data_IF_325036859613
#
_entry.id   IF_325036859613
#
_cell.length_a   1.000
_cell.length_b   1.000
_cell.length_c   1.000
_cell.angle_alpha   90.00
_cell.angle_beta   90.00
_cell.angle_gamma   90.00
#
_symmetry.space_group_name_H-M   'P 1'
#
loop_
_entity.id
_entity.type
_entity.pdbx_description
1 polymer ?
#
# COMPACT_ATOMS: atom_id res chain seq x y z
N UNK A 1 11.59 -3.35 -3.38
CA UNK A 1 11.86 -2.04 -3.48
C UNK A 1 12.85 -1.76 -4.65
N UNK A 2 13.78 -2.45 -4.91
CA UNK A 2 14.90 -2.30 -6.09
C UNK A 2 13.94 -2.60 -7.47
N UNK A 3 13.17 -3.33 -7.36
CA UNK A 3 12.58 -3.27 -8.61
C UNK A 3 11.47 -2.04 -8.68
N UNK A 4 10.68 -1.68 -7.82
CA UNK A 4 9.82 -0.03 -7.72
C UNK A 4 10.72 0.84 -7.93
N UNK A 5 12.04 1.04 -7.83
CA UNK A 5 12.89 2.25 -8.02
C UNK A 5 12.98 2.28 -9.72
N UNK A 6 13.39 0.68 -10.27
CA UNK A 6 13.68 0.85 -11.62
C UNK A 6 13.11 0.90 -12.55
N UNK A 7 11.70 0.19 -12.50
CA UNK A 7 10.06 0.12 -12.82
C UNK A 7 9.70 2.25 -12.93
N UNK A 8 10.30 2.97 -12.03
CA UNK A 8 9.62 3.80 -11.91
C UNK A 8 10.86 4.99 -12.92
N UNK A 9 12.37 4.97 -12.53
CA UNK A 9 13.04 5.22 -13.55
C UNK A 9 12.87 4.96 -14.93
N UNK A 10 12.66 3.34 -15.61
CA UNK A 10 12.65 3.67 -16.80
C UNK A 10 10.86 4.38 -17.12
N UNK A 11 9.71 4.44 -16.44
CA UNK A 11 8.63 5.03 -16.87
C UNK A 11 9.28 6.77 -17.17
N UNK A 12 9.85 6.83 -16.12
CA UNK A 12 9.71 8.23 -16.10
C UNK A 12 10.75 8.89 -17.51
N UNK A 13 12.06 8.19 -18.22
CA UNK A 13 12.73 8.18 -19.11
C UNK A 13 11.30 7.89 -20.42
N UNK A 14 10.29 7.11 -20.26
CA UNK A 14 9.75 6.94 -21.64
C UNK A 14 8.47 7.97 -21.49
N UNK A 15 8.14 8.70 -20.19
CA UNK A 15 7.09 9.40 -19.95
C UNK A 15 7.20 10.71 -19.28
N UNK A 16 7.83 11.42 -20.04
CA UNK A 16 8.38 12.93 -19.42
C UNK A 16 7.44 13.77 -18.56
N UNK A 17 6.14 13.22 -18.83
CA UNK A 17 4.89 13.89 -18.54
C UNK A 17 3.98 12.89 -17.42
N UNK A 18 4.59 12.37 -17.06
CA UNK A 18 3.87 10.93 -16.05
C UNK A 18 3.26 12.16 -14.64
N UNK A 19 2.53 11.52 -14.48
CA UNK A 19 1.40 12.52 -13.17
C UNK A 19 1.22 11.55 -12.21
N UNK A 20 0.87 10.38 -12.41
CA UNK A 20 0.86 9.38 -11.26
C UNK A 20 1.20 7.71 -11.44
N UNK A 21 1.32 7.46 -9.94
CA UNK A 21 2.10 6.18 -9.96
C UNK A 21 1.18 5.10 -9.24
N UNK A 22 0.46 4.01 -9.62
CA UNK A 22 -0.13 3.21 -8.73
C UNK A 22 1.14 2.27 -8.28
N UNK A 23 1.39 1.59 -7.14
CA UNK A 23 2.34 0.65 -6.58
C UNK A 23 1.81 -0.32 -6.21
N UNK A 24 2.28 -1.77 -6.59
CA UNK A 24 1.62 -3.00 -6.06
C UNK A 24 1.46 -3.17 -4.42
N UNK A 25 2.37 -2.47 -3.87
CA UNK A 25 2.63 -2.47 -3.04
C UNK A 25 3.61 -1.39 -2.14
N UNK A 26 3.78 -0.78 -0.66
CA UNK A 26 4.23 -0.03 -0.23
C UNK A 26 6.20 -0.28 -0.31
N UNK A 27 6.51 -1.11 -0.19
CA UNK A 27 7.99 -1.29 -0.73
C UNK A 27 8.17 -1.07 -1.89
N UNK A 28 7.23 -1.55 -3.32
CA UNK A 28 7.19 -0.57 -4.90
C UNK A 28 7.08 0.74 -4.72
N UNK A 29 6.13 1.55 -3.98
CA UNK A 29 5.66 2.50 -4.02
C UNK A 29 7.19 3.67 -3.34
N UNK A 30 7.92 3.10 -1.91
CA UNK A 30 8.95 3.70 -1.17
C UNK A 30 9.59 3.77 -2.42
N UNK A 31 10.13 2.71 -3.08
CA UNK A 31 10.68 2.72 -4.28
C UNK A 31 10.75 3.66 -5.66
N UNK A 32 9.75 3.93 -6.11
CA UNK A 32 9.24 4.56 -7.26
C UNK A 32 9.60 6.41 -6.44
N UNK A 33 8.91 6.49 -5.00
CA UNK A 33 9.40 7.67 -4.50
C UNK A 33 10.73 7.81 -4.57
N UNK A 34 11.90 7.50 -4.22
CA UNK A 34 13.10 7.74 -4.46
C UNK A 34 13.60 7.58 -5.73
N UNK A 35 13.03 7.38 -6.96
CA UNK A 35 13.28 7.56 -8.51
C UNK A 35 12.41 8.58 -8.57
N UNK A 36 11.54 9.29 -8.32
CA UNK A 36 10.99 10.59 -8.34
C UNK A 36 12.11 11.27 -7.93
N UNK A 37 12.41 11.63 -6.77
CA UNK A 37 13.12 12.47 -5.94
C UNK A 37 15.03 12.56 -6.70
N UNK A 38 15.33 11.45 -6.78
CA UNK A 38 16.53 11.69 -7.69
C UNK A 38 16.21 12.32 -9.26
N UNK A 39 14.65 12.12 -9.22
CA UNK A 39 14.82 12.87 -10.96
C UNK A 39 14.04 14.34 -10.67
N UNK A 40 13.86 14.83 -9.67
CA UNK A 40 13.25 16.05 -9.06
C UNK A 40 11.76 16.05 -9.43
N UNK A 41 11.11 15.07 -9.57
CA UNK A 41 9.96 14.92 -9.83
C UNK A 41 8.96 14.72 -8.48
N UNK A 42 9.42 14.47 -7.44
CA UNK A 42 8.26 14.07 -6.42
C UNK A 42 7.54 14.79 -6.22
N UNK A 43 7.29 16.39 -6.22
CA UNK A 43 6.00 17.09 -6.40
C UNK A 43 5.06 17.26 -7.74
N UNK A 44 5.55 16.27 -8.84
CA UNK A 44 4.76 16.17 -10.05
C UNK A 44 4.15 14.97 -10.20
N UNK A 45 4.70 13.81 -9.62
CA UNK A 45 3.56 12.34 -9.98
C UNK A 45 3.49 12.25 -8.48
N UNK A 46 1.79 11.71 -8.18
CA UNK A 46 1.59 11.12 -7.06
C UNK A 46 1.88 9.87 -7.24
N UNK A 47 1.83 9.34 -6.15
CA UNK A 47 2.17 7.65 -5.74
C UNK A 47 0.73 7.12 -4.66
N UNK A 48 0.38 6.26 -5.22
CA UNK A 48 -0.69 5.40 -4.44
C UNK A 48 -0.11 4.12 -4.48
N UNK A 49 -0.09 3.87 -2.95
CA UNK A 49 1.04 2.35 -2.53
C UNK A 49 -0.20 1.79 -2.46
N UNK A 50 -0.26 0.36 -1.35
CA UNK A 50 -1.02 -0.58 -1.04
C UNK A 50 -0.53 -1.82 -0.19
N UNK A 51 -1.10 -2.27 0.88
CA UNK A 51 -1.12 -3.18 1.93
C UNK A 51 -1.68 -2.58 3.22
N UNK A 52 -0.64 -0.75 3.74
CA UNK A 52 -0.59 -0.34 4.47
C UNK A 52 0.41 -0.77 5.62
N UNK A 53 1.62 -0.85 4.99
CA UNK A 53 2.87 -1.74 6.47
C UNK A 53 3.18 -0.31 6.88
N UNK A 54 4.12 -0.74 8.26
CA UNK A 54 4.24 0.86 8.66
C UNK A 54 5.11 1.80 7.83
N UNK A 55 6.22 1.50 7.41
CA UNK A 55 6.93 2.24 6.07
C UNK A 55 6.05 3.08 5.05
N UNK A 56 5.30 2.46 4.97
CA UNK A 56 4.21 2.99 4.04
C UNK A 56 2.92 3.91 4.43
N UNK A 57 2.79 3.80 5.58
CA UNK A 57 2.01 4.65 6.34
C UNK A 57 2.77 5.47 6.79
N UNK A 58 4.05 5.69 7.24
CA UNK A 58 4.94 6.87 7.81
C UNK A 58 5.42 7.68 6.83
N UNK A 59 5.38 7.03 5.24
CA UNK A 59 5.67 7.47 4.17
C UNK A 59 3.97 8.74 3.85
N UNK A 60 2.79 8.13 4.00
CA UNK A 60 2.06 8.75 3.92
C UNK A 60 1.89 10.44 4.97
N UNK A 61 2.10 9.57 5.89
CA UNK A 61 2.37 10.56 7.42
C UNK A 61 3.23 11.97 6.94
N UNK A 62 4.11 11.33 6.06
CA UNK A 62 5.41 12.84 5.71
C UNK A 62 4.95 13.27 4.78
N UNK A 63 4.09 13.14 3.43
CA UNK A 63 3.64 13.58 2.39
C UNK A 63 4.32 12.84 1.13
N UNK A 64 5.45 11.94 1.49
CA UNK A 64 6.05 11.30 0.37
C UNK A 64 4.96 10.35 -0.42
N UNK A 65 4.07 9.66 0.15
CA UNK A 65 3.05 8.64 -0.62
C UNK A 65 1.59 9.74 -0.65
N UNK A 66 1.05 9.44 -1.59
CA UNK A 66 -0.20 10.39 -1.88
C UNK A 66 -1.64 9.43 -0.29
N UNK A 67 -1.58 8.15 -1.19
CA UNK A 67 -2.74 7.52 0.09
C UNK A 67 -2.16 5.72 -0.30
N UNK A 68 -2.85 5.00 0.31
CA UNK A 68 -2.86 3.93 0.56
C UNK A 68 -4.36 2.99 0.46
N UNK A 69 -4.79 1.91 -0.23
CA UNK A 69 -5.75 0.91 0.01
C UNK A 69 -4.95 -0.01 1.00
N UNK A 70 -5.37 -0.19 2.40
CA UNK A 70 -4.47 -1.06 3.51
C UNK A 70 -5.74 -1.95 3.68
N UNK A 71 -4.96 -3.05 3.68
CA UNK A 71 -5.39 -4.77 4.10
C UNK A 71 -5.00 -4.54 5.83
N UNK A 72 -5.76 -5.89 5.82
CA UNK A 72 -6.30 -6.11 7.92
C UNK A 72 -5.85 -7.53 7.89
N UNK A 73 -4.95 -7.39 7.68
CA UNK A 73 -4.23 -9.45 8.03
C UNK A 73 -4.52 -9.40 9.20
N UNK A 74 -4.51 -9.23 10.03
CA UNK A 74 -4.95 -9.82 11.18
C UNK A 74 -6.41 -10.49 11.53
N UNK A 75 -7.28 -9.48 10.74
CA UNK A 75 -8.70 -10.12 10.17
C UNK A 75 -8.83 -11.21 9.50
N UNK A 76 -7.61 -11.30 8.22
CA UNK A 76 -7.72 -12.65 7.11
C UNK A 76 -7.06 -13.52 8.39
N UNK A 77 -6.59 -12.96 9.44
CA UNK A 77 -5.73 -14.46 10.20
C UNK A 77 -7.12 -15.47 10.63
N UNK A 78 -7.70 -14.25 11.49
CA UNK A 78 -9.34 -14.71 12.57
C UNK A 78 -10.05 -15.21 11.66
N UNK A 79 -10.55 -14.90 10.50
CA UNK A 79 -11.45 -15.41 9.77
C UNK A 79 -11.00 -16.70 9.53
N UNK A 80 -10.23 -16.72 8.62
CA UNK A 80 -9.52 -18.31 8.11
C UNK A 80 -9.34 -18.93 9.60
N UNK A 81 -8.66 -19.14 10.60
CA UNK A 81 -9.31 -19.70 11.99
C UNK A 81 -10.38 -19.89 12.27
N UNK A 82 -11.62 -19.38 12.19
CA UNK A 82 -13.05 -19.21 12.61
C UNK A 82 -13.64 -20.60 10.90
N UNK A 83 -13.34 -20.21 9.73
CA UNK A 83 -13.19 -20.92 8.74
C UNK A 83 -13.17 -22.16 9.44
N UNK A 84 -11.84 -22.95 9.97
CA UNK A 84 -11.22 -24.19 10.02
C UNK A 84 -12.09 -24.54 10.84
N UNK A 85 -12.66 -24.03 11.73
CA UNK A 85 -12.85 -24.91 13.43
C UNK A 85 -14.16 -25.14 12.91
N UNK A 86 -15.19 -23.93 12.02
CA UNK A 86 -16.66 -24.23 11.26
C UNK A 86 -16.58 -25.72 10.27
N UNK A 87 -15.63 -25.99 9.08
CA UNK A 87 -15.46 -26.74 8.73
C UNK A 87 -15.01 -28.30 9.64
N UNK A 88 -14.37 -27.82 10.30
CA UNK A 88 -13.78 -29.19 11.27
C UNK A 88 -14.99 -29.52 12.06
N UNK A 89 -15.94 -29.01 12.36
CA UNK A 89 -17.29 -29.46 12.99
C UNK A 89 -18.96 -29.69 12.24
N UNK A 90 -18.33 -29.89 10.96
CA UNK A 90 -19.29 -30.47 9.75
C UNK A 90 -20.48 -29.19 9.44
N UNK A 91 -19.66 -27.92 10.01
CA UNK A 91 -20.74 -26.53 9.07
C UNK A 91 -20.46 -26.16 8.01
N UNK A 92 -21.10 -25.44 6.99
CA UNK A 92 -20.88 -24.80 5.70
C UNK A 92 -20.31 -23.73 5.83
N UNK A 93 -19.39 -23.52 5.22
CA UNK A 93 -18.13 -22.38 5.59
C UNK A 93 -17.92 -22.02 3.74
N UNK A 94 -18.43 -20.67 3.40
CA UNK A 94 -18.52 -20.02 2.35
C UNK A 94 -17.11 -19.79 1.74
N UNK A 95 -17.20 -20.44 0.52
CA UNK A 95 -16.17 -20.57 -0.45
C UNK A 95 -15.01 -19.08 -0.43
N UNK A 96 -15.50 -17.80 -0.69
CA UNK A 96 -15.10 -17.19 -1.07
C UNK A 96 -15.43 -15.86 0.55
N UNK A 97 -14.42 -15.33 0.73
CA UNK A 97 -14.39 -14.35 1.99
C UNK A 97 -14.10 -12.87 1.93
N UNK A 98 -15.00 -12.39 1.48
CA UNK A 98 -14.31 -11.06 1.18
C UNK A 98 -14.34 -9.90 2.36
N UNK A 99 -12.54 -9.46 2.41
CA UNK A 99 -12.39 -8.18 3.60
C UNK A 99 -12.03 -7.10 3.05
N UNK A 100 -13.07 -6.26 3.23
CA UNK A 100 -12.53 -5.00 2.56
C UNK A 100 -11.56 -4.10 3.36
N UNK A 101 -10.59 -3.21 1.93
CA UNK A 101 -9.40 -2.52 2.16
C UNK A 101 -10.52 -1.00 2.89
N UNK A 102 -9.62 -0.81 3.56
CA UNK A 102 -9.84 1.00 3.97
C UNK A 102 -8.64 1.93 3.34
N UNK A 103 -9.65 3.04 2.75
CA UNK A 103 -8.09 4.11 2.32
C UNK A 103 -7.33 4.55 3.49
N UNK A 104 -6.42 4.70 3.01
CA UNK A 104 -5.48 5.69 4.27
C UNK A 104 -4.43 6.96 3.81
N UNK A 105 -4.52 8.03 4.25
CA UNK A 105 -4.33 9.04 3.81
C UNK A 105 -3.45 9.99 4.93
N UNK A 106 -3.05 11.06 4.42
CA UNK A 106 -2.49 11.75 5.15
C UNK A 106 -2.80 12.48 6.77
N UNK A 107 -4.37 12.62 6.37
CA UNK A 107 -4.88 12.78 7.88
C UNK A 107 -5.69 11.45 8.52
N UNK A 108 -5.18 10.33 8.21
CA UNK A 108 -5.29 9.36 8.91
C UNK A 108 -4.00 8.80 9.75
N UNK A 109 -2.62 9.37 8.66
CA UNK A 109 -1.31 9.29 9.26
C UNK A 109 -1.10 10.11 10.42
N UNK A 110 -1.26 11.39 10.41
CA UNK A 110 -1.23 12.32 11.43
C UNK A 110 -1.73 11.92 12.71
N UNK A 111 -3.08 10.95 13.26
CA UNK A 111 -4.01 10.71 14.01
C UNK A 111 -3.57 9.62 14.58
N UNK A 112 -1.95 8.66 13.80
CA UNK A 112 -1.83 7.74 14.03
C UNK A 112 -0.76 7.82 14.91
N UNK A 113 -1.01 7.43 16.19
CA UNK A 113 -0.24 7.31 17.53
C UNK A 113 0.75 5.95 17.27
N UNK A 114 0.87 5.17 16.52
CA UNK A 114 1.79 3.93 16.44
C UNK A 114 2.85 4.69 15.41
N UNK A 115 2.85 5.65 14.65
CA UNK A 115 4.21 6.16 13.61
C UNK A 115 4.49 7.18 14.66
N UNK A 116 5.94 7.44 14.10
CA UNK A 116 6.77 8.40 14.57
C UNK A 116 6.34 9.92 14.42
#
# INVERSE_FOLDING_TARGET
KDLGYKAAEDALQAHGDLRGVFAINDPAALGARAALEKAGKQDQVLIVGFDGQPEGKQAIKDGKIFADPIQFPDKMGIEVVKSIVAHSKGEDVEPEQLIPTSLYRQEDGLKDSSLQ
#
